data_IF_252693565281
#
_entry.id   IF_252693565281
#
_cell.length_a   1.000
_cell.length_b   1.000
_cell.length_c   1.000
_cell.angle_alpha   90.00
_cell.angle_beta   90.00
_cell.angle_gamma   90.00
#
_symmetry.space_group_name_H-M   'P 1'
#
loop_
_entity.id
_entity.type
_entity.pdbx_description
1 polymer ?
#
# COMPACT_ATOMS: atom_id res chain seq x y z
N UNK A 1 -2.38 -21.43 26.66
CA UNK A 1 -2.96 -21.98 25.08
C UNK A 1 -1.82 -21.33 24.03
N UNK A 2 -1.34 -21.44 23.09
CA UNK A 2 -0.73 -20.82 21.90
C UNK A 2 -1.25 -21.34 20.68
N UNK A 3 -2.01 -19.84 19.88
CA UNK A 3 -2.34 -20.11 18.78
C UNK A 3 -1.40 -19.49 17.40
N UNK A 4 -0.87 -20.02 16.75
CA UNK A 4 -0.27 -19.25 15.11
C UNK A 4 -1.24 -19.14 14.47
N UNK A 5 -1.03 -17.72 14.17
CA UNK A 5 -2.08 -17.07 12.81
C UNK A 5 -1.48 -16.05 11.64
N UNK A 6 -1.97 -16.09 10.40
CA UNK A 6 -1.58 -15.45 9.59
C UNK A 6 -2.95 -13.99 9.50
N UNK A 7 -3.26 -14.27 10.39
CA UNK A 7 -4.97 -13.95 10.19
C UNK A 7 -4.58 -12.10 10.83
N UNK A 8 -4.57 -11.17 10.17
CA UNK A 8 -4.85 -9.66 10.37
C UNK A 8 -6.06 -9.33 11.43
N UNK A 9 -6.78 -10.17 11.37
CA UNK A 9 -7.94 -9.85 12.19
C UNK A 9 -8.05 -10.41 13.66
N UNK A 10 -7.21 -11.60 13.77
CA UNK A 10 -7.34 -12.36 14.79
C UNK A 10 -5.81 -11.08 15.65
N UNK A 11 -4.94 -10.63 15.41
CA UNK A 11 -3.57 -9.53 15.40
C UNK A 11 -4.59 -8.42 16.07
N UNK A 12 -5.32 -7.93 15.13
CA UNK A 12 -6.26 -6.18 15.75
C UNK A 12 -7.38 -6.36 16.72
N UNK A 13 -7.45 -7.85 17.17
CA UNK A 13 -8.43 -8.00 18.48
C UNK A 13 -7.72 -8.54 19.74
N UNK A 14 -6.12 -8.84 19.65
CA UNK A 14 -5.41 -8.97 20.87
C UNK A 14 -4.36 -7.66 21.06
N UNK A 15 -4.00 -7.44 22.13
CA UNK A 15 -3.22 -6.42 22.64
C UNK A 15 -1.45 -6.90 22.22
N UNK A 16 -0.69 -5.86 22.27
CA UNK A 16 0.99 -6.03 21.91
C UNK A 16 1.35 -6.91 22.77
N UNK A 17 0.76 -6.99 23.98
CA UNK A 17 1.43 -8.07 25.38
C UNK A 17 1.10 -9.39 24.73
N UNK A 18 0.00 -9.55 24.54
CA UNK A 18 -0.51 -11.71 23.63
C UNK A 18 0.31 -11.81 22.39
N UNK A 19 0.93 -10.47 22.05
CA UNK A 19 1.01 -11.47 20.64
C UNK A 19 2.80 -11.56 20.99
N UNK A 20 3.39 -12.85 19.92
CA UNK A 20 4.97 -12.85 20.00
C UNK A 20 4.69 -13.13 18.37
N UNK A 21 5.97 -12.18 17.69
CA UNK A 21 6.42 -12.35 16.32
C UNK A 21 7.95 -12.99 16.39
N UNK A 22 7.74 -13.59 15.43
CA UNK A 22 8.80 -14.47 15.01
C UNK A 22 9.58 -14.47 13.53
N UNK A 23 10.74 -14.22 13.28
CA UNK A 23 10.90 -13.43 12.22
C UNK A 23 12.44 -14.78 11.44
N UNK A 24 13.30 -14.96 10.24
CA UNK A 24 13.67 -15.64 10.11
C UNK A 24 14.78 -14.94 8.89
N UNK A 25 16.07 -14.48 9.39
CA UNK A 25 16.91 -14.09 9.06
C UNK A 25 18.20 -15.14 8.55
N UNK A 26 19.35 -14.89 7.95
CA UNK A 26 20.62 -15.62 7.59
C UNK A 26 21.16 -16.16 8.69
N UNK A 27 20.47 -15.94 9.98
CA UNK A 27 21.34 -16.02 11.10
C UNK A 27 20.19 -17.24 12.22
N UNK A 28 19.62 -17.66 11.30
CA UNK A 28 18.57 -18.60 11.89
C UNK A 28 16.89 -17.42 12.25
N UNK A 29 16.16 -18.45 13.33
CA UNK A 29 14.75 -17.90 13.66
C UNK A 29 15.03 -16.61 14.69
N UNK A 30 14.60 -15.28 15.07
CA UNK A 30 14.67 -14.74 16.28
C UNK A 30 13.06 -14.51 16.47
N UNK A 31 12.96 -13.93 17.67
CA UNK A 31 12.21 -13.18 18.62
C UNK A 31 12.24 -11.56 18.21
N UNK A 32 11.30 -11.27 18.10
CA UNK A 32 11.02 -9.89 17.99
C UNK A 32 10.35 -9.14 19.57
N UNK A 33 11.04 -8.38 20.46
CA UNK A 33 11.01 -7.96 21.70
C UNK A 33 9.40 -7.16 21.71
N UNK A 34 9.11 -7.33 22.82
CA UNK A 34 7.25 -7.03 22.88
C UNK A 34 7.92 -5.46 22.76
N UNK A 35 8.78 -4.99 23.13
CA UNK A 35 9.22 -3.31 23.15
C UNK A 35 9.22 -2.84 22.08
N UNK A 36 9.25 -3.75 21.09
CA UNK A 36 9.49 -3.01 19.71
C UNK A 36 8.45 -3.48 18.76
N UNK A 37 7.28 -4.28 19.25
CA UNK A 37 6.13 -4.38 18.98
C UNK A 37 4.84 -3.59 18.86
N UNK A 38 4.49 -2.56 17.86
CA UNK A 38 3.45 -1.50 18.17
C UNK A 38 2.42 -2.13 18.16
N UNK A 39 1.58 -1.14 19.18
CA UNK A 39 0.10 -1.62 19.59
C UNK A 39 -0.90 -2.30 18.31
N UNK A 40 -1.42 -3.20 18.47
CA UNK A 40 -2.42 -3.85 17.49
C UNK A 40 -3.53 -3.77 17.63
N UNK A 41 -4.04 -3.71 18.90
CA UNK A 41 -5.45 -3.37 19.25
C UNK A 41 -6.10 -2.30 18.96
N UNK A 42 -7.05 -2.27 17.61
CA UNK A 42 -8.04 -1.49 17.36
C UNK A 42 -7.56 -0.47 15.89
N UNK A 43 -6.04 -1.22 15.70
CA UNK A 43 -5.43 -0.84 14.33
C UNK A 43 -6.58 -0.76 13.09
N UNK A 44 -6.33 -0.68 11.91
CA UNK A 44 -6.35 -1.01 11.09
C UNK A 44 -6.07 -2.13 10.41
N UNK A 45 -6.18 -2.85 9.40
CA UNK A 45 -6.09 -4.42 9.02
C UNK A 45 -4.87 -4.08 7.91
N UNK A 46 -5.07 -2.99 7.50
CA UNK A 46 -4.05 -1.72 6.67
C UNK A 46 -2.70 -1.68 7.19
N UNK A 47 -2.60 -1.17 8.51
CA UNK A 47 -1.51 -0.51 9.47
C UNK A 47 -1.13 -1.99 10.21
N UNK A 48 -1.80 -3.31 10.19
CA UNK A 48 -1.76 -4.62 10.92
C UNK A 48 -0.44 -5.15 9.93
N UNK A 49 -1.03 -4.76 9.06
CA UNK A 49 0.00 -5.84 7.50
C UNK A 49 1.18 -4.66 7.33
N UNK A 50 1.04 -3.76 7.17
CA UNK A 50 2.38 -2.56 6.81
C UNK A 50 3.11 -2.86 8.39
N UNK A 51 2.99 -2.70 9.81
CA UNK A 51 3.50 -2.82 10.59
C UNK A 51 3.59 -4.21 11.13
N UNK A 52 3.24 -4.66 11.62
CA UNK A 52 3.42 -6.14 12.34
C UNK A 52 3.80 -7.27 11.37
N UNK A 53 2.99 -7.30 10.17
CA UNK A 53 3.14 -8.44 9.17
C UNK A 53 4.38 -8.35 7.98
N UNK A 54 4.68 -6.60 8.10
CA UNK A 54 6.30 -6.15 7.64
C UNK A 54 5.63 -6.66 5.84
N UNK A 55 4.40 -6.35 5.82
CA UNK A 55 4.04 -5.99 4.25
C UNK A 55 4.17 -4.84 3.77
N UNK A 56 5.15 -4.71 2.72
CA UNK A 56 5.84 -3.56 1.83
C UNK A 56 4.41 -2.93 1.27
N UNK A 57 3.71 -3.25 0.71
CA UNK A 57 2.10 -2.80 -0.15
C UNK A 57 1.05 -3.45 0.32
N UNK A 58 0.01 -3.04 0.29
CA UNK A 58 -0.88 -3.71 0.73
C UNK A 58 -1.76 -4.10 -0.89
N UNK A 59 -1.25 -4.46 -1.95
CA UNK A 59 -1.49 -4.49 -3.60
C UNK A 59 -0.30 -5.36 -3.99
N UNK A 60 -0.48 -5.86 -5.07
CA UNK A 60 0.38 -6.95 -5.98
C UNK A 60 1.65 -5.47 -5.75
N UNK A 61 3.02 -6.50 -6.30
CA UNK A 61 4.11 -5.83 -6.42
C UNK A 61 3.68 -5.27 -8.11
N UNK A 62 3.05 -5.82 -9.08
CA UNK A 62 2.89 -4.91 -10.38
C UNK A 62 1.79 -3.83 -10.62
N UNK A 63 1.27 -3.79 -9.65
CA UNK A 63 0.06 -2.59 -9.35
C UNK A 63 0.86 -1.44 -8.82
N UNK A 64 1.36 -1.87 -7.79
CA UNK A 64 2.75 -0.83 -6.74
C UNK A 64 3.40 -0.09 -7.72
N UNK A 65 4.16 -1.09 -8.49
CA UNK A 65 5.43 -0.51 -9.74
C UNK A 65 4.52 0.62 -10.52
N UNK A 66 3.40 0.32 -11.50
CA UNK A 66 2.77 0.56 -12.42
C UNK A 66 1.95 2.53 -11.55
N UNK A 67 1.46 2.27 -10.46
CA UNK A 67 1.36 3.15 -10.02
C UNK A 67 2.70 4.41 -9.39
N UNK A 68 3.60 3.79 -8.49
CA UNK A 68 4.35 4.69 -8.35
C UNK A 68 4.79 5.32 -9.91
N UNK A 69 5.04 4.50 -11.02
CA UNK A 69 5.28 4.95 -12.50
C UNK A 69 4.35 6.35 -13.07
N UNK A 70 3.18 6.05 -13.03
CA UNK A 70 2.08 6.70 -12.91
C UNK A 70 2.16 7.81 -12.79
N UNK A 71 2.28 7.80 -11.02
CA UNK A 71 2.68 8.94 -10.31
C UNK A 71 4.35 9.84 -10.43
N UNK A 72 5.22 9.28 -10.69
CA UNK A 72 6.75 9.55 -11.41
C UNK A 72 5.74 10.24 -12.61
N UNK A 73 5.10 9.75 -13.75
CA UNK A 73 5.30 10.74 -15.34
C UNK A 73 4.45 11.87 -14.39
N UNK A 74 3.22 11.54 -13.68
CA UNK A 74 2.54 13.02 -13.60
C UNK A 74 3.18 13.94 -12.53
N UNK A 75 3.66 13.47 -11.90
CA UNK A 75 5.04 14.67 -11.37
C UNK A 75 5.91 15.74 -12.38
N UNK A 76 6.06 14.73 -13.05
CA UNK A 76 7.10 15.71 -14.18
C UNK A 76 6.13 16.55 -15.68
N UNK A 77 5.17 16.46 -15.58
CA UNK A 77 3.82 16.48 -16.27
C UNK A 77 3.91 16.12 -17.37
N UNK A 78 4.33 14.19 -17.73
CA UNK A 78 4.10 13.69 -18.87
C UNK A 78 3.11 12.82 -18.66
N UNK A 79 2.06 13.69 -18.67
CA UNK A 79 0.60 13.01 -18.06
C UNK A 79 -0.38 12.38 -19.91
N UNK A 80 0.35 13.80 -20.77
CA UNK A 80 -0.11 13.09 -22.31
C UNK A 80 0.58 12.57 -23.12
N UNK A 81 1.54 11.73 -22.70
CA UNK A 81 2.29 10.79 -22.91
C UNK A 81 1.83 9.69 -23.22
N UNK A 82 2.28 8.52 -24.56
CA UNK A 82 1.74 7.41 -24.55
C UNK A 82 2.06 5.98 -23.50
N UNK A 83 2.87 6.56 -22.85
CA UNK A 83 3.47 5.79 -21.78
C UNK A 83 2.18 5.87 -20.50
N UNK A 84 2.24 7.03 -20.42
CA UNK A 84 1.46 7.27 -19.29
C UNK A 84 -0.23 6.48 -19.50
N UNK A 85 -0.65 7.23 -20.76
CA UNK A 85 -1.66 6.61 -21.09
C UNK A 85 -1.85 5.05 -21.15
N UNK A 86 -0.85 4.20 -21.36
CA UNK A 86 -1.11 2.66 -21.48
C UNK A 86 -0.99 2.16 -20.07
N UNK A 87 -0.09 2.85 -19.17
CA UNK A 87 -0.03 2.36 -18.06
C UNK A 87 -1.37 2.23 -17.50
N UNK A 88 -1.60 3.91 -17.31
CA UNK A 88 -3.01 3.92 -17.08
C UNK A 88 -4.27 3.22 -16.97
N UNK A 89 -4.33 3.14 -18.44
CA UNK A 89 -5.48 2.01 -19.07
C UNK A 89 -5.24 0.84 -18.44
N UNK A 90 -4.12 0.15 -18.12
CA UNK A 90 -3.53 -1.25 -17.81
C UNK A 90 -4.47 -1.10 -16.16
N UNK A 91 -3.83 0.37 -15.06
CA UNK A 91 -4.58 0.25 -14.07
C UNK A 91 -5.83 0.29 -14.16
N UNK A 92 -6.61 0.97 -15.13
CA UNK A 92 -8.15 1.32 -14.60
C UNK A 92 -8.67 -0.09 -15.04
N UNK A 93 -8.07 -0.82 -15.91
CA UNK A 93 -8.39 -2.24 -16.42
C UNK A 93 -8.53 -3.05 -15.53
N UNK A 94 -7.92 -3.20 -14.30
CA UNK A 94 -7.45 -4.17 -13.37
C UNK A 94 -8.26 -3.99 -11.71
N UNK A 95 -8.31 -2.24 -11.66
CA UNK A 95 -8.22 -1.84 -10.72
C UNK A 95 -9.88 -0.97 -10.51
N UNK A 96 -10.02 -1.07 -11.62
CA UNK A 96 -11.56 0.16 -11.78
C UNK A 96 -11.64 1.42 -12.01
N UNK A 97 -12.70 2.25 -12.66
CA UNK A 97 -12.79 3.61 -12.73
C UNK A 97 -12.94 4.39 -11.14
N UNK A 98 -13.36 3.27 -10.03
CA UNK A 98 -13.66 3.75 -8.74
C UNK A 98 -12.92 3.28 -8.02
N UNK A 99 -11.67 2.88 -7.97
CA UNK A 99 -10.46 2.71 -7.21
C UNK A 99 -10.00 4.15 -7.05
N UNK A 100 -9.79 4.37 -5.44
CA UNK A 100 -9.27 5.61 -4.99
C UNK A 100 -8.28 6.34 -5.38
N UNK A 101 -7.33 5.52 -5.65
CA UNK A 101 -5.81 6.02 -6.46
C UNK A 101 -6.28 6.41 -8.03
N UNK A 102 -6.98 5.75 -8.77
CA UNK A 102 -7.87 5.87 -10.10
C UNK A 102 -8.11 7.20 -10.05
N UNK A 103 -9.32 7.36 -9.45
CA UNK A 103 -9.62 8.62 -9.26
C UNK A 103 -8.96 10.00 -8.65
N UNK A 104 -7.85 9.76 -8.18
CA UNK A 104 -6.90 10.76 -7.43
C UNK A 104 -6.07 11.42 -8.43
N UNK A 105 -5.79 10.54 -9.12
CA UNK A 105 -5.02 10.68 -10.68
C UNK A 105 -5.58 11.67 -11.50
N UNK A 106 -7.12 10.69 -12.12
CA UNK A 106 -7.48 11.79 -12.92
C UNK A 106 -8.07 13.05 -12.34
N UNK A 107 -8.22 13.29 -10.99
CA UNK A 107 -8.33 14.57 -10.33
C UNK A 107 -7.06 15.44 -10.58
N UNK A 108 -6.14 14.84 -10.55
CA UNK A 108 -5.26 15.81 -10.43
C UNK A 108 -4.79 16.26 -11.66
N UNK A 109 -5.00 15.29 -12.85
CA UNK A 109 -4.93 15.75 -14.23
C UNK A 109 -6.15 17.01 -14.47
N UNK A 110 -7.31 16.78 -14.27
CA UNK A 110 -8.32 17.69 -14.41
C UNK A 110 -8.02 19.27 -13.77
N UNK A 111 -7.57 19.09 -12.60
CA UNK A 111 -6.82 20.33 -12.05
C UNK A 111 -6.20 21.18 -12.44
N UNK A 112 -4.55 20.66 -13.31
CA UNK A 112 -3.61 20.85 -14.00
C UNK A 112 -4.30 21.49 -15.19
N UNK A 113 -5.17 20.60 -15.91
CA UNK A 113 -5.26 20.68 -17.36
C UNK A 113 -6.16 22.35 -17.76
N UNK A 114 -6.63 22.79 -16.22
CA UNK A 114 -8.20 23.64 -16.15
C UNK A 114 -7.18 25.00 -15.37
N UNK A 115 -5.93 25.02 -15.20
CA UNK A 115 -4.74 25.85 -15.01
C UNK A 115 -3.86 26.42 -15.96
N UNK A 116 -4.07 25.28 -16.93
CA UNK A 116 -2.99 25.82 -18.20
C UNK A 116 -4.29 26.47 -19.16
N UNK A 117 -5.19 26.21 -19.26
CA UNK A 117 -6.39 27.49 -19.93
C UNK A 117 -6.61 28.31 -19.45
N UNK A 118 -6.14 29.06 -18.49
CA UNK A 118 -6.32 30.36 -18.01
C UNK A 118 -4.97 31.15 -18.00
N UNK A 119 -3.86 30.87 -18.64
CA UNK A 119 -3.08 31.33 -19.13
C UNK A 119 -2.62 31.81 -20.17
#
# INVERSE_FOLDING_TARGET
MIIATHSPHVIGNITSNELRVMTKDDNGIKLIDNYNLSETYGKSIGDILSTTMKLDSLRNEDITDKLNKVCELLNKNLYDTEEFKNLFDYLKTYLGDLDKDIMRIRLDISVRNKKNVKG
#
